data_IF_504146288064
#
_entry.id   IF_504146288064
#
_cell.length_a   1.000
_cell.length_b   1.000
_cell.length_c   1.000
_cell.angle_alpha   90.00
_cell.angle_beta   90.00
_cell.angle_gamma   90.00
#
_symmetry.space_group_name_H-M   'P 1'
#
loop_
_entity.id
_entity.type
_entity.pdbx_description
1 polymer ?
#
# COMPACT_ATOMS: atom_id res chain seq x y z
N UNK A 1 -46.32 17.04 -13.45
CA UNK A 1 -45.45 16.98 -14.78
C UNK A 1 -43.78 16.76 -14.27
N UNK A 2 -43.28 15.32 -13.89
CA UNK A 2 -41.98 16.02 -13.49
C UNK A 2 -41.02 16.30 -14.43
N UNK A 3 -40.04 17.09 -13.94
CA UNK A 3 -38.51 17.15 -15.26
C UNK A 3 -37.83 16.09 -14.66
N UNK A 4 -37.04 16.23 -15.97
CA UNK A 4 -36.56 15.22 -16.45
C UNK A 4 -34.78 15.97 -16.11
N UNK A 5 -34.55 16.10 -14.97
CA UNK A 5 -32.87 16.66 -14.38
C UNK A 5 -32.97 16.81 -13.25
N UNK A 6 -33.88 17.01 -12.00
CA UNK A 6 -33.25 16.03 -10.56
C UNK A 6 -32.67 14.81 -10.72
N UNK A 7 -31.48 14.14 -10.80
CA UNK A 7 -30.71 13.69 -9.99
C UNK A 7 -30.76 13.91 -8.71
N UNK A 8 -31.87 13.19 -7.50
CA UNK A 8 -31.69 13.30 -6.13
C UNK A 8 -29.94 12.69 -6.08
N UNK A 9 -28.56 13.70 -5.46
CA UNK A 9 -27.83 13.46 -5.37
C UNK A 9 -27.38 12.78 -4.39
N UNK A 10 -28.17 12.56 -3.19
CA UNK A 10 -28.59 11.31 -2.35
C UNK A 10 -28.41 10.33 -2.72
N UNK A 11 -29.34 9.96 -3.55
CA UNK A 11 -29.77 8.34 -3.71
C UNK A 11 -28.38 7.72 -4.49
N UNK A 12 -28.01 8.30 -5.89
CA UNK A 12 -26.56 8.04 -6.68
C UNK A 12 -25.22 7.99 -5.74
N UNK A 13 -25.53 9.09 -4.76
CA UNK A 13 -24.05 9.14 -3.63
C UNK A 13 -23.99 7.55 -2.82
N UNK A 14 -25.41 6.83 -2.01
CA UNK A 14 -25.89 5.72 -1.76
C UNK A 14 -25.09 4.68 -2.39
N UNK A 15 -26.02 5.19 -3.20
CA UNK A 15 -25.41 4.05 -4.39
C UNK A 15 -23.76 3.27 -4.87
N UNK A 16 -22.90 4.67 -5.07
CA UNK A 16 -22.01 5.16 -5.07
C UNK A 16 -21.00 4.66 -3.51
N UNK A 17 -21.59 4.98 -2.44
CA UNK A 17 -20.92 4.47 -1.47
C UNK A 17 -21.55 2.84 -1.38
N UNK A 18 -22.29 2.32 -1.66
CA UNK A 18 -22.63 1.41 -1.51
C UNK A 18 -21.53 0.17 -2.33
N UNK A 19 -21.24 0.38 -3.65
CA UNK A 19 -20.56 -0.23 -4.50
C UNK A 19 -18.86 0.28 -4.17
N UNK A 20 -18.36 1.20 -3.41
CA UNK A 20 -17.00 1.15 -2.95
C UNK A 20 -17.30 0.57 -1.32
N UNK A 21 -18.09 0.59 -0.71
CA UNK A 21 -17.77 -0.47 0.62
C UNK A 21 -17.81 -1.58 0.38
N UNK A 22 -18.78 -2.34 -0.82
CA UNK A 22 -19.02 -4.16 -0.87
C UNK A 22 -17.54 -4.28 -1.57
N UNK A 23 -16.78 -3.66 -2.34
CA UNK A 23 -15.89 -3.74 -3.33
C UNK A 23 -14.26 -4.09 -2.90
N UNK A 24 -14.30 -3.00 -1.31
CA UNK A 24 -12.77 -3.23 -0.61
C UNK A 24 -12.30 -4.73 -0.52
N UNK A 25 -12.36 -5.55 -1.29
CA UNK A 25 -11.38 -7.05 -0.84
C UNK A 25 -10.56 -6.62 0.01
N UNK A 26 -10.62 -7.35 1.01
CA UNK A 26 -10.16 -7.61 2.54
C UNK A 26 -8.77 -7.56 2.10
N UNK A 27 -7.92 -6.68 2.85
CA UNK A 27 -6.56 -7.14 2.59
C UNK A 27 -5.65 -7.45 3.32
N UNK A 28 -5.32 -8.24 2.30
CA UNK A 28 -4.47 -9.91 2.56
C UNK A 28 -2.91 -9.32 3.09
N UNK A 29 -2.82 -9.19 4.10
CA UNK A 29 -1.18 -8.45 4.45
C UNK A 29 -0.71 -10.03 4.11
N UNK A 30 0.25 -10.43 3.31
CA UNK A 30 1.08 -11.03 3.06
C UNK A 30 2.05 -11.05 4.07
N UNK A 31 2.35 -11.93 4.50
CA UNK A 31 3.57 -12.22 5.48
C UNK A 31 4.92 -11.79 4.76
N UNK A 32 5.59 -11.01 4.80
CA UNK A 32 7.15 -10.62 3.63
C UNK A 32 7.91 -11.25 4.46
N UNK A 33 8.88 -12.66 3.79
CA UNK A 33 10.09 -13.11 4.48
C UNK A 33 10.92 -12.27 4.70
N UNK A 34 11.58 -12.74 5.63
CA UNK A 34 12.86 -11.65 6.04
C UNK A 34 13.82 -11.49 4.99
N UNK A 35 13.85 -10.95 4.26
CA UNK A 35 14.72 -10.82 2.92
C UNK A 35 16.27 -11.13 3.33
N UNK A 36 16.68 -10.27 4.59
CA UNK A 36 18.20 -10.32 4.93
C UNK A 36 18.55 -11.78 5.16
N UNK A 37 17.90 -12.47 5.66
CA UNK A 37 18.39 -13.89 5.74
C UNK A 37 18.33 -15.08 4.84
N UNK A 38 16.97 -14.39 3.65
CA UNK A 38 17.08 -15.85 2.65
C UNK A 38 17.66 -15.62 1.58
N UNK A 39 18.43 -14.03 1.18
CA UNK A 39 19.54 -14.15 0.15
C UNK A 39 20.94 -14.01 0.95
N UNK A 40 21.70 -14.85 -0.07
CA UNK A 40 23.36 -14.09 0.43
C UNK A 40 23.57 -12.79 0.44
N UNK A 41 24.65 -12.12 0.47
CA UNK A 41 24.74 -10.35 0.19
C UNK A 41 25.01 -10.41 -1.47
N UNK A 42 26.03 -10.94 -2.65
CA UNK A 42 25.57 -11.00 -3.58
C UNK A 42 23.85 -11.33 -4.09
N UNK A 43 23.26 -12.51 -4.20
CA UNK A 43 22.27 -12.14 -4.41
C UNK A 43 21.14 -11.54 -4.43
N UNK A 44 21.61 -10.48 -2.95
CA UNK A 44 20.48 -9.19 -2.39
C UNK A 44 21.19 -8.35 -3.51
N UNK A 45 22.09 -8.11 -3.67
CA UNK A 45 22.71 -7.21 -4.68
C UNK A 45 22.28 -7.29 -5.79
N UNK A 46 21.96 -8.34 -6.46
CA UNK A 46 22.08 -8.60 -7.94
C UNK A 46 20.13 -8.75 -8.32
N UNK A 47 19.28 -8.86 -6.68
CA UNK A 47 18.01 -8.65 -6.72
C UNK A 47 17.67 -7.12 -6.39
N UNK A 48 18.08 -6.69 -5.47
CA UNK A 48 17.94 -5.08 -4.89
C UNK A 48 18.53 -4.17 -5.27
N UNK A 49 19.52 -4.00 -6.05
CA UNK A 49 20.75 -3.51 -6.52
C UNK A 49 21.22 -2.45 -5.49
N UNK A 50 20.99 -2.85 -4.30
CA UNK A 50 21.69 -2.00 -3.14
C UNK A 50 22.36 -3.37 -2.27
N UNK A 51 23.29 -3.05 -1.38
CA UNK A 51 23.97 -3.64 -0.38
C UNK A 51 22.71 -4.00 0.79
N UNK A 52 22.81 -4.78 1.03
CA UNK A 52 22.12 -5.27 2.78
C UNK A 52 22.53 -3.79 3.75
N UNK A 53 23.79 -4.05 3.68
CA UNK A 53 24.17 -2.54 5.12
C UNK A 53 23.81 -1.04 4.27
N UNK A 54 23.91 -1.01 3.15
CA UNK A 54 23.06 -0.02 2.54
C UNK A 54 21.43 0.47 2.65
N UNK A 55 20.61 -0.86 2.70
CA UNK A 55 19.34 -0.86 3.18
C UNK A 55 19.17 -1.11 4.81
N UNK A 56 19.79 -1.56 5.65
CA UNK A 56 19.96 -1.47 6.90
C UNK A 56 19.91 -0.05 7.01
N UNK A 57 20.72 0.45 6.85
CA UNK A 57 21.12 1.87 7.13
C UNK A 57 19.75 2.91 6.98
N UNK A 58 19.53 2.56 5.23
CA UNK A 58 17.98 3.22 5.15
C UNK A 58 16.87 3.14 6.26
N UNK A 59 16.86 1.79 6.59
CA UNK A 59 15.68 1.41 7.29
C UNK A 59 15.69 2.35 8.21
N UNK A 60 17.24 2.19 9.19
CA UNK A 60 17.41 2.54 10.97
C UNK A 60 17.21 4.36 10.79
N UNK A 61 18.05 4.51 9.37
CA UNK A 61 17.33 6.31 9.36
C UNK A 61 15.89 6.51 9.08
N UNK A 62 15.10 6.21 8.66
CA UNK A 62 13.15 6.04 7.93
C UNK A 62 12.57 5.62 9.62
N UNK A 63 13.14 5.04 10.26
CA UNK A 63 12.23 4.50 11.71
C UNK A 63 12.68 5.32 12.44
N UNK A 64 13.99 6.08 12.39
CA UNK A 64 13.63 6.96 13.81
C UNK A 64 12.94 8.00 13.04
N UNK A 65 12.07 8.62 13.70
CA UNK A 65 11.50 9.91 13.96
C UNK A 65 12.04 10.94 13.33
N UNK A 66 13.30 11.44 14.20
CA UNK A 66 14.13 12.40 14.56
C UNK A 66 15.09 12.37 13.30
N UNK A 67 15.74 11.84 12.70
CA UNK A 67 16.97 11.79 11.70
C UNK A 67 16.84 12.61 10.25
N UNK A 68 17.06 14.18 10.73
CA UNK A 68 17.56 15.10 9.72
C UNK A 68 19.09 14.61 9.45
#
# INVERSE_FOLDING_TARGET
MNTPGEITDDEDFLELTNIVYILRLPKTYKQRPYNFRIWNDTQFLQRFRLSKNTVRFIIDKKSCPYAR
#
